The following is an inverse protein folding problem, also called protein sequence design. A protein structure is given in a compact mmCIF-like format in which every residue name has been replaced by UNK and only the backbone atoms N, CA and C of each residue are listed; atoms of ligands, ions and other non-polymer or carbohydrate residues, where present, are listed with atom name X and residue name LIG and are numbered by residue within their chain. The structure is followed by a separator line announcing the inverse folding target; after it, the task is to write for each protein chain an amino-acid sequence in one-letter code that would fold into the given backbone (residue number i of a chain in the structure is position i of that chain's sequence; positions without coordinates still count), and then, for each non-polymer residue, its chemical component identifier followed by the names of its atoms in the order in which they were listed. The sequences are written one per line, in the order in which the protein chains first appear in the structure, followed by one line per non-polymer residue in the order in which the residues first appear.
data_IF_369405587517
#
_entry.id   IF_369405587517
#
_cell.length_a   1.000
_cell.length_b   1.000
_cell.length_c   1.000
_cell.angle_alpha   90.00
_cell.angle_beta   90.00
_cell.angle_gamma   90.00
#
_symmetry.space_group_name_H-M   'P 1'
#
loop_
_entity.id
_entity.type
_entity.pdbx_description
1 polymer ?
#
# COMPACT_ATOMS: atom_id res chain seq x y z
N UNK A 1 8.73 -30.64 -3.60
CA UNK A 1 8.25 -29.26 -4.84
C UNK A 1 6.69 -29.58 -4.06
N UNK A 2 6.48 -28.40 -3.61
CA UNK A 2 5.36 -27.75 -2.62
C UNK A 2 4.89 -26.93 -3.36
N UNK A 3 3.69 -26.79 -4.34
CA UNK A 3 3.10 -26.05 -5.19
C UNK A 3 2.66 -24.89 -4.04
N UNK A 4 3.08 -23.29 -3.87
CA UNK A 4 2.05 -22.58 -3.15
C UNK A 4 1.16 -22.06 -4.62
N UNK A 5 -0.06 -21.79 -3.42
CA UNK A 5 -1.11 -21.24 -4.28
C UNK A 5 -1.70 -19.82 -4.07
N UNK A 6 -1.08 -18.83 -4.28
CA UNK A 6 -1.39 -17.53 -4.51
C UNK A 6 -2.53 -17.43 -4.69
N UNK A 7 -3.16 -17.20 -3.63
CA UNK A 7 -4.90 -16.59 -3.39
C UNK A 7 -4.87 -15.47 -3.42
N UNK A 8 -5.67 -14.55 -4.77
CA UNK A 8 -5.27 -13.01 -4.91
C UNK A 8 -6.87 -12.75 -4.34
N UNK A 9 -6.90 -12.12 -2.79
CA UNK A 9 -8.06 -11.57 -2.75
C UNK A 9 -8.04 -9.95 -2.96
N UNK A 10 -9.33 -9.44 -3.45
CA UNK A 10 -9.23 -8.30 -3.90
C UNK A 10 -10.24 -7.89 -2.80
N UNK A 11 -10.03 -6.55 -2.15
CA UNK A 11 -10.98 -5.94 -1.65
C UNK A 11 -11.38 -4.52 -2.00
N UNK A 12 -12.87 -4.79 -3.01
CA UNK A 12 -13.27 -3.23 -3.63
C UNK A 12 -14.40 -2.77 -3.18
N UNK A 13 -13.48 -1.44 -2.18
CA UNK A 13 -14.44 -0.21 -1.64
C UNK A 13 -14.68 0.42 -2.74
N UNK A 14 -16.23 0.15 -2.89
CA UNK A 14 -16.85 0.91 -4.26
C UNK A 14 -17.84 2.25 -3.66
N UNK A 15 -17.68 3.25 -3.86
CA UNK A 15 -18.89 4.59 -3.37
C UNK A 15 -19.61 4.54 -4.59
N UNK A 16 -20.82 4.12 -4.60
CA UNK A 16 -21.64 4.39 -6.41
C UNK A 16 -21.88 5.70 -6.28
N UNK A 17 -22.14 6.53 -7.07
CA UNK A 17 -22.70 7.83 -8.10
C UNK A 17 -22.47 7.66 -9.66
N UNK A 18 -23.22 7.54 -9.51
CA UNK A 18 -23.87 7.74 -11.61
C UNK A 18 -23.87 8.82 -11.74
N UNK A 19 -23.22 10.28 -12.26
CA UNK A 19 -23.61 10.48 -13.59
C UNK A 19 -22.72 11.19 -14.76
N UNK A 20 -23.34 11.07 -15.85
CA UNK A 20 -23.19 11.12 -17.17
C UNK A 20 -22.25 12.16 -17.38
N UNK A 21 -21.09 12.13 -18.09
CA UNK A 21 -20.47 13.21 -18.36
C UNK A 21 -18.53 12.88 -18.56
N UNK A 22 -18.62 13.27 -20.07
CA UNK A 22 -17.05 12.63 -20.54
C UNK A 22 -16.05 12.46 -19.84
N UNK A 23 -16.25 10.73 -19.66
CA UNK A 23 -15.47 10.04 -18.43
C UNK A 23 -13.89 10.79 -18.68
N UNK A 24 -13.57 12.07 -17.79
CA UNK A 24 -11.64 11.68 -17.53
C UNK A 24 -12.32 10.49 -16.60
N UNK A 25 -11.57 9.57 -17.05
CA UNK A 25 -11.77 8.06 -15.89
C UNK A 25 -10.72 8.75 -14.99
N UNK A 26 -11.52 8.75 -13.71
CA UNK A 26 -10.64 9.13 -12.43
C UNK A 26 -9.19 8.72 -12.29
N UNK A 27 -8.02 9.54 -11.74
CA UNK A 27 -6.74 8.74 -11.95
C UNK A 27 -6.84 7.88 -10.94
N UNK A 28 -6.91 7.01 -10.57
CA UNK A 28 -7.33 5.48 -9.66
C UNK A 28 -5.80 4.89 -9.57
N UNK A 29 -5.01 5.28 -8.29
CA UNK A 29 -3.53 5.09 -8.41
C UNK A 29 -3.88 4.06 -7.44
N UNK A 30 -3.55 2.42 -7.79
CA UNK A 30 -3.58 1.68 -6.95
C UNK A 30 -2.07 1.17 -6.23
N UNK A 31 -1.96 0.98 -4.85
CA UNK A 31 -0.61 0.78 -4.02
C UNK A 31 -1.10 -0.99 -3.65
N UNK A 32 -0.26 -1.84 -4.09
CA UNK A 32 0.15 -2.98 -3.97
C UNK A 32 0.85 -3.61 -2.25
N UNK A 33 0.03 -3.59 -1.20
CA UNK A 33 0.89 -3.88 -0.74
C UNK A 33 1.25 -5.50 -0.23
N UNK A 34 2.22 -6.18 -0.17
CA UNK A 34 2.69 -7.52 -0.20
C UNK A 34 3.16 -7.93 1.22
N UNK A 35 3.14 -8.30 2.55
CA UNK A 35 3.19 -8.72 3.64
C UNK A 35 3.92 -9.92 3.11
N UNK A 36 5.10 -10.39 3.52
CA UNK A 36 5.51 -11.80 3.74
C UNK A 36 6.20 -11.99 5.87
N UNK A 37 5.57 -13.17 5.85
CA UNK A 37 5.17 -13.72 7.73
C UNK A 37 6.65 -14.85 7.21
N UNK A 38 8.00 -14.34 8.08
CA UNK A 38 9.04 -15.22 7.92
C UNK A 38 8.95 -16.15 9.30
N UNK A 39 8.14 -15.51 9.79
CA UNK A 39 8.06 -15.82 11.54
C UNK A 39 7.28 -17.06 11.98
N UNK A 40 7.39 -17.75 12.98
CA UNK A 40 6.74 -19.16 13.45
C UNK A 40 4.95 -18.86 13.53
N UNK A 41 4.59 -17.67 13.82
CA UNK A 41 3.47 -17.04 14.33
C UNK A 41 2.81 -16.58 13.60
N UNK A 42 1.75 -16.01 13.36
CA UNK A 42 0.41 -15.67 12.82
C UNK A 42 0.82 -13.85 12.79
N UNK A 43 1.50 -13.30 11.81
CA UNK A 43 0.95 -11.70 12.08
C UNK A 43 -0.08 -11.09 12.12
N UNK A 44 -0.49 -10.54 13.16
CA UNK A 44 -1.90 -10.01 13.69
C UNK A 44 -1.51 -8.40 13.42
N UNK A 45 -2.80 -8.15 12.43
CA UNK A 45 -2.87 -6.34 11.98
C UNK A 45 -2.93 -5.38 13.62
N UNK A 46 -1.96 -4.67 13.88
CA UNK A 46 -1.92 -4.47 14.88
C UNK A 46 -2.85 -2.83 15.16
N UNK A 47 -1.90 -1.63 14.02
CA UNK A 47 -2.74 -0.70 13.77
C UNK A 47 -2.73 -0.26 11.95
N UNK A 48 -3.88 0.20 11.52
CA UNK A 48 -3.52 1.01 10.55
C UNK A 48 -4.21 2.12 10.13
N UNK A 49 -4.32 2.74 8.99
CA UNK A 49 -4.70 4.01 8.45
C UNK A 49 -5.73 3.17 7.90
N UNK A 50 -6.32 1.78 7.45
CA UNK A 50 -6.85 1.81 6.19
C UNK A 50 -8.48 1.76 7.40
N UNK A 51 -9.83 1.40 6.45
CA UNK A 51 -11.30 1.48 7.09
C UNK A 51 -11.21 -0.38 7.36
N UNK A 52 -11.40 -0.44 8.54
CA UNK A 52 -11.34 -2.16 8.92
C UNK A 52 -12.77 -2.33 9.25
N UNK A 53 -13.70 -1.87 9.02
CA UNK A 53 -15.33 -1.67 9.21
C UNK A 53 -15.93 -2.51 8.07
N UNK A 54 -15.37 -2.60 7.07
CA UNK A 54 -15.69 -3.55 5.59
C UNK A 54 -15.17 -4.74 5.42
N UNK A 55 -14.33 -5.16 6.59
CA UNK A 55 -13.46 -6.46 6.32
C UNK A 55 -13.93 -7.40 7.58
N UNK A 56 -13.77 -8.43 7.19
CA UNK A 56 -14.29 -9.39 8.65
C UNK A 56 -12.39 -9.47 8.92
N UNK A 57 -13.02 -10.06 10.40
CA UNK A 57 -12.24 -10.05 11.52
C UNK A 57 -10.89 -10.89 11.19
N UNK A 58 -9.72 -10.75 11.32
CA UNK A 58 -8.65 -11.53 10.66
C UNK A 58 -8.25 -11.48 8.86
N UNK A 59 -9.08 -10.75 8.63
CA UNK A 59 -8.74 -10.57 7.03
C UNK A 59 -7.30 -10.06 6.57
N UNK A 60 -6.63 -9.51 7.45
CA UNK A 60 -5.40 -8.69 7.45
C UNK A 60 -4.71 -9.27 7.79
N UNK A 61 -4.89 -10.71 8.91
CA UNK A 61 -3.89 -11.51 9.59
C UNK A 61 -3.25 -12.35 8.18
N UNK A 62 -1.91 -12.56 8.50
CA UNK A 62 -0.75 -13.23 7.89
C UNK A 62 -0.32 -14.48 8.28
N UNK A 63 -0.62 -15.90 7.89
CA UNK A 63 -0.18 -17.22 8.50
C UNK A 63 1.28 -16.87 8.82
N UNK A 64 1.59 -18.04 9.29
CA UNK A 64 3.06 -18.46 9.48
C UNK A 64 3.85 -18.69 8.22
N UNK A 65 5.24 -18.40 8.47
CA UNK A 65 6.07 -18.75 6.95
C UNK A 65 5.24 -18.40 5.48
N UNK A 66 4.13 -17.76 5.83
CA UNK A 66 3.44 -17.34 4.42
C UNK A 66 3.13 -15.77 4.00
N UNK A 67 2.97 -15.41 3.15
CA UNK A 67 2.66 -14.36 2.22
C UNK A 67 1.15 -13.88 2.13
N UNK A 68 0.95 -12.68 2.15
CA UNK A 68 -0.39 -11.94 1.82
C UNK A 68 -0.32 -11.04 1.32
N UNK A 69 -1.04 -10.29 -0.13
CA UNK A 69 -0.96 -9.61 -0.81
C UNK A 69 -2.59 -8.35 -0.63
N UNK A 70 -2.07 -7.04 -0.42
CA UNK A 70 -3.17 -6.64 -0.42
C UNK A 70 -3.39 -5.25 -1.75
N UNK A 71 -4.40 -4.99 -2.50
CA UNK A 71 -4.37 -3.76 -3.38
C UNK A 71 -5.35 -2.79 -2.77
N UNK A 72 -5.05 -1.57 -2.46
CA UNK A 72 -5.05 -0.52 -2.23
C UNK A 72 -5.89 0.65 -3.35
N UNK A 73 -6.87 1.20 -3.55
CA UNK A 73 -6.98 2.10 -4.76
C UNK A 73 -7.25 3.50 -4.21
N UNK A 74 -6.89 4.34 -4.77
CA UNK A 74 -7.14 5.76 -3.99
C UNK A 74 -7.28 6.50 -5.12
N UNK A 75 -8.39 6.86 -5.51
CA UNK A 75 -8.83 7.76 -6.49
C UNK A 75 -8.55 9.06 -6.37
N UNK A 76 -7.56 9.34 -6.56
CA UNK A 76 -6.34 10.70 -6.07
C UNK A 76 -5.83 11.21 -7.69
N UNK A 77 -6.63 12.64 -8.18
CA UNK A 77 -6.14 13.42 -9.22
C UNK A 77 -5.03 13.57 -8.58
N UNK A 78 -3.53 13.64 -9.37
CA UNK A 78 -2.26 14.14 -9.33
C UNK A 78 -2.47 15.19 -10.23
N UNK A 79 -3.13 15.54 -11.35
CA UNK A 79 -2.86 16.32 -12.31
C UNK A 79 -3.25 17.51 -12.04
N UNK A 80 -3.36 18.47 -12.61
CA UNK A 80 -3.88 19.85 -12.41
C UNK A 80 -5.38 19.80 -12.81
N UNK A 81 -6.01 20.82 -11.85
CA UNK A 81 -5.69 21.96 -10.89
C UNK A 81 -5.30 21.10 -9.47
N UNK A 82 -3.46 20.96 -9.14
CA UNK A 82 -4.06 20.21 -7.81
C UNK A 82 -2.36 21.30 -6.97
N UNK A 83 -2.74 21.18 -5.46
CA UNK A 83 -1.71 21.91 -4.70
C UNK A 83 -0.69 21.01 -5.08
N UNK A 84 1.21 21.47 -5.06
CA UNK A 84 1.95 20.33 -5.45
C UNK A 84 2.53 21.07 -3.82
N UNK A 85 3.63 19.76 -3.19
CA UNK A 85 3.27 18.15 -3.56
C UNK A 85 2.37 17.72 -3.13
N UNK A 86 1.88 17.02 -3.57
CA UNK A 86 0.46 15.64 -2.80
C UNK A 86 1.34 14.66 -2.77
N UNK A 87 1.13 14.28 -1.65
CA UNK A 87 1.63 13.20 -0.65
C UNK A 87 0.47 12.25 -0.29
N UNK A 88 0.93 10.91 -0.47
CA UNK A 88 -0.06 9.96 -0.59
C UNK A 88 0.64 9.05 0.63
N UNK A 89 0.28 8.87 2.07
CA UNK A 89 1.20 8.23 2.52
C UNK A 89 0.77 6.86 3.73
N UNK A 90 0.96 5.47 3.95
CA UNK A 90 0.07 4.30 4.32
C UNK A 90 1.19 3.95 5.89
N UNK A 91 0.80 3.95 6.77
CA UNK A 91 1.38 3.87 8.25
C UNK A 91 0.66 2.38 8.81
N UNK A 92 1.58 1.12 8.73
CA UNK A 92 0.43 -0.02 9.38
C UNK A 92 1.53 -0.41 10.30
N UNK A 93 1.00 -1.66 11.32
CA UNK A 93 1.62 -2.30 12.13
C UNK A 93 1.82 -3.55 11.98
N UNK A 94 2.47 -4.84 12.39
CA UNK A 94 1.95 -6.00 12.42
C UNK A 94 2.55 -6.43 13.11
N UNK A 95 1.74 -7.68 13.91
CA UNK A 95 2.60 -7.44 15.48
C UNK A 95 2.19 -9.30 15.50
N UNK A 96 4.09 -10.47 16.27
CA UNK A 96 3.62 -11.36 16.58
C UNK A 96 3.97 -11.38 18.01
N UNK A 97 3.23 -12.18 19.07
CA UNK A 97 3.27 -11.95 20.18
C UNK A 97 4.47 -10.51 20.90
N UNK A 98 5.35 -10.51 21.44
CA UNK A 98 6.20 -9.50 21.82
C UNK A 98 6.94 -8.34 21.12
N UNK A 99 6.96 -9.16 19.86
CA UNK A 99 7.44 -8.24 18.40
C UNK A 99 6.64 -7.50 17.71
N UNK A 100 6.81 -6.31 17.07
CA UNK A 100 6.12 -5.90 15.93
C UNK A 100 6.98 -5.25 15.47
N UNK A 101 6.28 -5.02 14.38
CA UNK A 101 7.04 -4.53 12.89
C UNK A 101 6.02 -2.93 12.33
N UNK A 102 6.37 -1.74 12.21
CA UNK A 102 5.68 -0.78 11.95
C UNK A 102 6.39 -0.29 10.41
N UNK A 103 5.61 -0.17 9.07
CA UNK A 103 5.86 -0.18 8.39
C UNK A 103 5.45 0.95 7.34
N UNK A 104 6.12 1.83 6.64
CA UNK A 104 5.79 3.22 6.07
C UNK A 104 6.14 2.63 4.59
N UNK A 105 4.82 3.28 3.55
CA UNK A 105 5.61 3.53 2.75
C UNK A 105 4.53 4.93 2.12
N UNK A 106 5.38 5.87 1.18
CA UNK A 106 5.08 7.24 0.66
C UNK A 106 5.29 7.33 -0.74
N UNK A 107 3.91 8.11 -1.53
CA UNK A 107 4.03 8.48 -2.87
C UNK A 107 3.98 9.93 -2.74
N UNK A 108 5.23 10.70 -2.96
CA UNK A 108 5.04 12.15 -3.10
C UNK A 108 5.02 12.24 -4.92
N UNK A 109 4.32 13.56 -4.82
CA UNK A 109 4.02 13.72 -6.63
C UNK A 109 4.41 15.26 -6.76
N UNK A 110 4.90 15.57 -7.26
CA UNK A 110 5.21 16.99 -7.57
C UNK A 110 4.57 17.26 -9.39
N UNK A 111 3.73 18.67 -9.10
CA UNK A 111 3.74 19.16 -10.24
C UNK A 111 4.85 20.28 -11.26
N UNK A 112 5.51 20.04 -12.64
CA UNK A 112 6.14 21.13 -12.72
C UNK A 112 5.78 21.54 -13.83
N UNK A 113 5.36 22.97 -14.61
CA UNK A 113 4.95 23.12 -15.78
C UNK A 113 5.91 23.91 -16.20
N UNK A 114 6.11 22.81 -17.78
CA UNK A 114 6.93 23.22 -18.67
C UNK A 114 5.90 23.99 -19.65
N UNK A 115 6.38 24.55 -20.57
CA UNK A 115 6.20 25.50 -22.23
C UNK A 115 4.92 25.13 -22.09
N UNK A 116 4.50 24.12 -22.72
CA UNK A 116 3.40 23.85 -22.93
C UNK A 116 2.55 22.58 -22.35
N UNK A 117 2.65 21.70 -21.12
CA UNK A 117 2.04 20.76 -20.42
C UNK A 117 2.22 21.05 -19.32
N UNK A 118 1.87 20.85 -18.31
CA UNK A 118 2.41 20.10 -17.02
C UNK A 118 3.05 18.79 -17.11
N UNK A 119 4.13 18.46 -16.09
CA UNK A 119 4.93 17.50 -15.90
C UNK A 119 5.18 16.92 -14.69
N UNK A 120 4.49 15.77 -14.21
CA UNK A 120 4.28 15.71 -12.85
C UNK A 120 5.49 14.75 -12.95
N UNK A 121 5.96 14.66 -11.82
CA UNK A 121 7.25 13.72 -10.89
C UNK A 121 7.16 13.22 -10.06
N UNK A 122 7.41 12.25 -9.38
CA UNK A 122 7.06 10.86 -8.61
C UNK A 122 8.23 10.76 -7.79
N UNK A 123 8.03 10.46 -6.53
CA UNK A 123 8.96 9.69 -5.40
C UNK A 123 8.43 8.89 -4.75
N UNK A 124 8.74 7.58 -4.20
CA UNK A 124 8.72 6.69 -4.16
C UNK A 124 9.31 6.14 -2.57
N UNK A 125 8.74 5.88 -1.54
CA UNK A 125 9.74 5.17 -0.23
C UNK A 125 8.81 4.50 0.79
N UNK A 126 9.68 3.58 1.10
CA UNK A 126 9.19 2.58 1.76
C UNK A 126 10.36 2.30 3.13
N UNK A 127 9.48 2.38 3.80
CA UNK A 127 10.69 1.99 5.19
C UNK A 127 10.05 0.91 6.24
N UNK A 128 10.75 -0.31 7.17
CA UNK A 128 10.42 -0.68 7.98
C UNK A 128 11.26 -0.36 9.63
N UNK A 129 10.53 -0.69 10.15
CA UNK A 129 10.96 -0.16 11.70
C UNK A 129 10.73 -0.67 13.00
N UNK A 130 11.38 -1.86 13.61
CA UNK A 130 10.75 -2.77 14.56
C UNK A 130 10.42 -1.96 15.78
N UNK A 131 9.41 -2.08 16.18
CA UNK A 131 8.54 -1.44 17.33
C UNK A 131 8.02 -2.06 18.28
N UNK A 132 8.12 -3.43 18.29
CA UNK A 132 8.13 -3.93 19.51
C UNK A 132 8.72 -4.12 20.88
N UNK A 133 8.24 -4.58 22.05
CA UNK A 133 9.48 -5.39 23.04
C UNK A 133 10.36 -5.94 22.82
N UNK A 134 10.31 -7.22 21.76
CA UNK A 134 11.52 -7.41 21.25
C UNK A 134 11.86 -7.52 20.43
N UNK A 135 12.79 -7.23 19.90
CA UNK A 135 13.87 -6.70 18.38
C UNK A 135 13.11 -8.00 17.71
N UNK A 136 12.70 -7.30 16.47
CA UNK A 136 12.36 -7.74 15.05
C UNK A 136 12.88 -7.89 14.04
N UNK A 137 13.31 -8.67 12.77
CA UNK A 137 14.08 -8.16 11.13
C UNK A 137 12.47 -7.73 10.82
N UNK A 138 12.73 -6.27 10.32
CA UNK A 138 11.64 -5.76 9.68
C UNK A 138 12.34 -5.02 7.97
N UNK A 139 11.62 -5.73 6.87
CA UNK A 139 12.35 -4.89 5.85
C UNK A 139 11.14 -4.64 5.34
N UNK A 140 11.69 -3.59 4.14
CA UNK A 140 10.62 -2.71 3.25
C UNK A 140 11.29 -2.35 1.82
N UNK A 141 10.79 -2.75 1.24
CA UNK A 141 11.24 -2.69 -0.20
C UNK A 141 10.12 -2.36 -1.46
N UNK A 142 10.19 -1.44 -2.35
CA UNK A 142 9.72 -0.91 -3.45
C UNK A 142 10.05 -2.41 -4.87
N UNK A 143 8.77 -3.11 -4.94
CA UNK A 143 9.23 -3.73 -6.46
C UNK A 143 9.11 -3.81 -7.17
N UNK A 144 8.06 -2.59 -7.50
CA UNK A 144 7.12 -2.82 -8.70
C UNK A 144 7.29 -0.88 -8.71
N UNK A 145 6.65 -0.33 -9.68
CA UNK A 145 6.30 1.25 -10.19
C UNK A 145 5.98 1.60 -11.87
N UNK A 146 5.38 2.50 -11.46
CA UNK A 146 5.01 2.99 -12.94
C UNK A 146 5.69 4.54 -12.69
N UNK A 147 5.79 5.42 -13.57
CA UNK A 147 6.82 6.80 -13.68
C UNK A 147 5.79 7.23 -14.32
N UNK A 148 4.30 6.82 -15.08
CA UNK A 148 3.45 7.30 -15.37
C UNK A 148 2.05 7.29 -14.90
N UNK A 149 1.53 8.67 -14.91
CA UNK A 149 0.00 8.06 -14.41
C UNK A 149 -0.58 7.08 -14.55
N UNK A 150 -1.23 6.07 -13.87
CA UNK A 150 -2.18 6.63 -12.29
C UNK A 150 -0.69 6.54 -11.37
N UNK A 151 0.24 6.51 -11.46
CA UNK A 151 1.64 6.32 -10.28
C UNK A 151 2.14 4.84 -9.57
N UNK A 152 1.28 3.97 -9.92
CA UNK A 152 0.64 3.23 -9.33
C UNK A 152 2.37 2.33 -9.21
N UNK A 153 2.26 1.41 -7.96
CA UNK A 153 3.47 0.85 -7.13
C UNK A 153 2.91 -0.09 -6.10
N UNK A 154 4.01 -0.77 -6.06
CA UNK A 154 4.05 -2.20 -5.07
C UNK A 154 5.01 -2.73 -4.20
N UNK A 155 4.74 -2.74 -3.16
CA UNK A 155 5.58 -2.89 -1.67
C UNK A 155 5.22 -3.68 -0.87
N UNK A 156 6.95 -4.38 -1.06
CA UNK A 156 7.32 -5.62 -0.37
C UNK A 156 7.35 -5.60 1.06
N UNK A 157 6.56 -5.81 2.37
CA UNK A 157 6.91 -6.17 3.87
C UNK A 157 7.09 -7.14 4.38
N UNK A 158 8.78 -7.69 5.37
CA UNK A 158 8.74 -8.57 5.86
C UNK A 158 9.15 -8.45 6.91
N UNK A 159 8.72 -9.57 7.83
CA UNK A 159 8.56 -9.41 9.03
C UNK A 159 9.53 -10.68 9.63
N UNK A 160 10.40 -11.41 10.08
CA UNK A 160 10.77 -12.80 10.52
C UNK A 160 11.58 -12.42 12.03
#
# INVERSE_FOLDING_TARGET
MTHFKTYLAIAVVATTTMLTGMNAQADVTTLTFEIINNTSGPLKLNRSNWNLSLVEPGYFDVDPLSEHSIAVSYKTSFGYPRKTPAILREVFSYANGNRECTFNTALRVTQSFGVFKPTLSSTRSASATSTGMDDAKCEARITEKTDQAPLNYSVRFTMG
#
